data_IF_683373617090
#
_entry.id   IF_683373617090
#
_cell.length_a   1.000
_cell.length_b   1.000
_cell.length_c   1.000
_cell.angle_alpha   90.00
_cell.angle_beta   90.00
_cell.angle_gamma   90.00
#
_symmetry.space_group_name_H-M   'P 1'
#
loop_
_entity.id
_entity.type
_entity.pdbx_description
1 polymer ?
#
# COMPACT_ATOMS: atom_id res chain seq x y z
N UNK A 1 17.55 -35.27 74.08
CA UNK A 1 18.66 -35.23 73.33
C UNK A 1 17.88 -35.23 71.66
N UNK A 2 17.48 -34.62 70.90
CA UNK A 2 16.94 -35.10 69.78
C UNK A 2 18.01 -34.63 68.17
N UNK A 3 17.82 -35.78 67.40
CA UNK A 3 19.37 -36.24 66.59
C UNK A 3 18.47 -34.80 65.35
N UNK A 4 19.46 -33.74 65.09
CA UNK A 4 18.90 -33.36 63.55
C UNK A 4 19.12 -34.17 62.47
N UNK A 5 17.90 -33.95 61.60
CA UNK A 5 17.25 -34.26 60.52
C UNK A 5 18.21 -33.23 59.59
N UNK A 6 19.32 -34.10 58.63
CA UNK A 6 19.89 -33.73 57.03
C UNK A 6 19.08 -33.09 56.40
N UNK A 7 19.14 -31.80 55.81
CA UNK A 7 18.33 -31.90 54.38
C UNK A 7 18.26 -32.88 53.38
N UNK A 8 17.45 -32.95 51.88
CA UNK A 8 18.13 -33.78 50.97
C UNK A 8 19.06 -33.42 50.05
N UNK A 9 19.25 -34.25 49.13
CA UNK A 9 20.23 -33.81 48.00
C UNK A 9 19.92 -32.48 47.46
N UNK A 10 20.68 -31.89 46.84
CA UNK A 10 20.24 -30.77 45.58
C UNK A 10 20.41 -31.52 44.67
N UNK A 11 19.57 -30.92 43.29
CA UNK A 11 19.93 -31.88 42.21
C UNK A 11 21.09 -31.17 41.73
N UNK A 12 21.54 -31.77 40.92
CA UNK A 12 22.63 -31.40 40.14
C UNK A 12 22.42 -29.95 38.87
N UNK A 13 23.09 -28.79 38.58
CA UNK A 13 22.24 -27.84 37.49
C UNK A 13 22.17 -28.39 36.26
N UNK A 14 20.89 -28.18 35.61
CA UNK A 14 20.30 -28.31 34.29
C UNK A 14 21.82 -28.23 33.41
N UNK A 15 22.23 -29.07 32.94
CA UNK A 15 22.75 -29.18 31.63
C UNK A 15 21.72 -28.78 30.47
N UNK A 16 22.57 -27.63 29.40
CA UNK A 16 21.84 -26.92 28.14
C UNK A 16 22.09 -28.41 27.10
N UNK A 17 20.87 -28.83 27.44
CA UNK A 17 20.13 -29.60 26.10
C UNK A 17 20.20 -28.91 24.53
N UNK A 18 21.94 -29.72 24.24
CA UNK A 18 21.96 -29.31 22.50
C UNK A 18 21.29 -30.24 21.72
N UNK A 19 20.14 -30.75 21.59
CA UNK A 19 19.67 -31.37 20.78
C UNK A 19 17.95 -30.68 21.07
N UNK A 20 17.52 -29.57 21.44
CA UNK A 20 16.70 -28.42 21.15
C UNK A 20 16.78 -27.93 19.96
N UNK A 21 15.82 -28.29 19.02
CA UNK A 21 16.09 -27.63 17.85
C UNK A 21 15.50 -26.26 18.12
N UNK A 22 16.11 -25.34 17.28
CA UNK A 22 16.19 -23.69 17.27
C UNK A 22 14.51 -23.51 17.29
N UNK A 23 13.89 -22.92 18.34
CA UNK A 23 12.98 -22.19 18.58
C UNK A 23 13.15 -20.87 17.39
N UNK A 24 11.94 -21.33 16.28
CA UNK A 24 12.28 -20.79 15.30
C UNK A 24 11.67 -19.25 16.08
N UNK A 25 12.22 -18.45 15.94
CA UNK A 25 11.96 -16.69 16.47
C UNK A 25 10.84 -16.71 15.12
N UNK A 26 9.33 -16.93 16.49
CA UNK A 26 8.33 -15.91 15.76
C UNK A 26 8.91 -14.59 15.02
N UNK A 27 9.21 -14.57 14.15
CA UNK A 27 9.72 -13.27 13.60
C UNK A 27 8.70 -12.01 14.12
N UNK A 28 9.75 -11.13 14.53
CA UNK A 28 8.90 -9.64 15.07
C UNK A 28 8.34 -9.32 14.25
N UNK A 29 7.07 -9.64 13.24
CA UNK A 29 6.06 -8.91 12.32
C UNK A 29 5.22 -8.19 12.94
N UNK A 30 4.89 -7.48 12.32
CA UNK A 30 3.45 -6.51 12.92
C UNK A 30 3.04 -6.67 10.82
N UNK A 31 1.64 -7.29 11.31
CA UNK A 31 0.68 -7.47 10.17
C UNK A 31 -0.17 -6.25 9.18
N UNK A 32 -0.07 -5.73 8.35
CA UNK A 32 -0.66 -4.43 8.03
C UNK A 32 -1.90 -4.79 7.03
N UNK A 33 -2.95 -4.66 7.37
CA UNK A 33 -3.91 -4.76 6.30
C UNK A 33 -4.20 -3.48 6.00
N UNK A 34 -4.00 -3.65 4.57
CA UNK A 34 -4.67 -2.11 3.89
C UNK A 34 -5.63 -2.40 2.78
N UNK A 35 -6.82 -1.56 3.61
CA UNK A 35 -8.14 -1.13 2.89
C UNK A 35 -7.81 -0.12 1.76
N UNK A 36 -7.83 -0.34 0.43
CA UNK A 36 -7.71 0.34 -1.05
C UNK A 36 -8.41 0.18 -1.72
N UNK A 37 -8.20 0.75 -2.79
CA UNK A 37 -9.07 0.87 -4.61
C UNK A 37 -7.95 1.44 -5.15
N UNK A 38 -7.95 1.02 -6.40
CA UNK A 38 -7.21 1.40 -7.93
C UNK A 38 -7.69 2.57 -8.49
N UNK A 39 -9.02 3.57 -8.12
CA UNK A 39 -9.55 4.56 -8.41
C UNK A 39 -9.97 5.71 -7.49
N UNK A 40 -9.25 5.15 -5.93
CA UNK A 40 -9.05 5.87 -4.63
C UNK A 40 -7.90 7.10 -4.91
N UNK A 41 -8.29 8.40 -5.01
CA UNK A 41 -7.61 9.36 -4.90
C UNK A 41 -6.41 9.76 -3.45
N UNK A 42 -7.00 9.63 -2.53
CA UNK A 42 -6.44 9.55 -1.39
C UNK A 42 -5.52 7.87 -1.29
N UNK A 43 -6.00 7.10 -1.46
CA UNK A 43 -5.21 6.08 -1.44
C UNK A 43 -3.93 5.91 -2.17
N UNK A 44 -4.22 6.49 -3.49
CA UNK A 44 -3.14 6.80 -4.57
C UNK A 44 -2.07 7.72 -3.91
N UNK A 45 -2.55 8.85 -3.36
CA UNK A 45 -1.43 10.45 -2.99
C UNK A 45 -1.09 10.00 -1.39
N UNK A 46 -1.59 8.30 -0.90
CA UNK A 46 -1.08 8.02 0.27
C UNK A 46 0.38 7.34 0.08
N UNK A 47 0.48 7.03 -1.39
CA UNK A 47 1.68 6.01 -1.18
C UNK A 47 3.00 6.00 -1.29
N UNK A 48 3.70 7.67 -1.25
CA UNK A 48 4.71 8.24 -0.42
C UNK A 48 4.46 7.48 1.41
N UNK A 49 4.07 7.66 2.10
CA UNK A 49 3.66 7.12 3.43
C UNK A 49 3.89 5.33 3.46
N UNK A 50 3.62 5.26 2.25
CA UNK A 50 3.50 3.34 2.37
C UNK A 50 4.61 3.06 2.01
N UNK A 51 5.14 3.34 0.67
CA UNK A 51 7.44 3.43 0.31
C UNK A 51 7.58 3.48 1.98
N UNK A 52 7.80 4.92 3.00
CA UNK A 52 8.38 5.04 3.97
C UNK A 52 8.23 4.02 4.71
N UNK A 53 7.27 3.70 4.84
CA UNK A 53 6.96 2.70 5.90
C UNK A 53 7.30 0.83 5.49
N UNK A 54 7.67 0.84 4.39
CA UNK A 54 8.42 -0.30 3.22
C UNK A 54 9.78 -0.30 3.82
N UNK A 55 10.37 1.08 3.53
CA UNK A 55 11.43 1.20 3.55
C UNK A 55 12.04 1.15 5.32
N UNK A 56 11.44 1.64 5.99
CA UNK A 56 11.54 2.03 7.51
C UNK A 56 11.98 0.23 7.85
N UNK A 57 10.47 -0.23 7.74
CA UNK A 57 10.60 -1.72 9.06
C UNK A 57 10.49 -3.03 7.40
N UNK A 58 10.55 -2.56 6.81
CA UNK A 58 11.23 -4.14 5.88
C UNK A 58 10.27 -5.26 5.85
N UNK A 59 11.10 -6.44 5.95
CA UNK A 59 10.74 -7.53 6.53
C UNK A 59 10.04 -7.51 8.14
N UNK A 60 10.18 -6.62 8.33
CA UNK A 60 9.71 -6.19 10.31
C UNK A 60 7.89 -5.73 9.69
N UNK A 61 7.25 -5.66 8.32
CA UNK A 61 6.08 -5.63 8.03
C UNK A 61 5.54 -6.67 7.06
N UNK A 62 4.36 -7.34 7.27
CA UNK A 62 3.80 -8.48 6.55
C UNK A 62 2.46 -7.31 6.28
N UNK A 63 2.61 -7.46 4.87
CA UNK A 63 1.36 -6.58 4.00
C UNK A 63 0.25 -7.83 3.65
N UNK A 64 -1.16 -7.16 3.54
CA UNK A 64 -2.26 -7.58 3.28
C UNK A 64 -2.85 -6.48 2.59
N UNK A 65 -3.19 -6.65 1.62
CA UNK A 65 -3.83 -5.87 0.47
C UNK A 65 -5.94 -6.11 0.58
N UNK A 66 -6.66 -5.36 0.72
CA UNK A 66 -8.13 -5.29 0.87
C UNK A 66 -8.68 -4.47 0.49
N UNK A 67 -9.40 -4.58 -1.10
CA UNK A 67 -10.08 -4.09 -2.16
C UNK A 67 -11.16 -3.74 -1.67
N UNK A 68 -11.50 -2.35 -1.63
CA UNK A 68 -12.86 -1.78 -1.04
C UNK A 68 -14.32 -1.80 -1.54
N UNK A 69 -13.66 -1.91 -3.41
CA UNK A 69 -14.75 -1.58 -4.47
C UNK A 69 -15.48 -0.66 -4.45
N UNK A 70 -14.79 0.72 -4.23
CA UNK A 70 -15.38 2.12 -4.03
C UNK A 70 -16.83 2.20 -4.95
N UNK A 71 -16.57 1.64 -6.06
CA UNK A 71 -18.38 1.70 -7.30
C UNK A 71 -18.00 0.43 -8.12
N UNK A 72 -19.14 -0.26 -8.03
CA UNK A 72 -19.37 -1.10 -9.45
C UNK A 72 -19.28 -0.66 -10.63
N UNK A 73 -20.01 0.68 -11.03
CA UNK A 73 -20.08 1.31 -12.31
C UNK A 73 -19.93 2.64 -11.73
N UNK A 74 -19.81 3.33 -12.95
CA UNK A 74 -19.97 4.77 -12.86
C UNK A 74 -21.07 5.65 -12.61
N UNK A 75 -22.34 4.86 -13.09
CA UNK A 75 -23.73 5.41 -12.68
C UNK A 75 -23.99 5.94 -11.35
N UNK A 76 -22.91 5.23 -10.23
CA UNK A 76 -23.26 5.74 -8.76
C UNK A 76 -22.36 7.19 -8.78
N UNK A 77 -21.62 7.24 -9.73
CA UNK A 77 -20.89 8.83 -9.49
C UNK A 77 -21.53 9.99 -10.20
N UNK A 78 -22.14 9.16 -11.62
CA UNK A 78 -23.10 10.05 -12.44
C UNK A 78 -24.02 10.65 -11.61
N UNK A 79 -24.91 9.83 -11.36
CA UNK A 79 -26.02 9.98 -10.41
C UNK A 79 -25.38 11.14 -8.87
N UNK A 80 -24.52 11.13 -8.68
CA UNK A 80 -24.15 12.08 -7.24
C UNK A 80 -23.50 13.31 -8.09
N UNK A 81 -24.00 13.25 -9.15
CA UNK A 81 -23.21 14.72 -10.06
C UNK A 81 -22.01 14.82 -10.20
N UNK A 82 -21.17 14.01 -10.29
CA UNK A 82 -19.80 13.69 -10.67
C UNK A 82 -19.72 13.95 -12.53
N UNK A 83 -18.67 14.80 -12.42
CA UNK A 83 -18.17 15.22 -13.96
C UNK A 83 -16.86 15.25 -14.73
N UNK A 84 -16.43 15.12 -15.57
CA UNK A 84 -14.82 15.07 -15.89
C UNK A 84 -14.57 16.30 -15.45
N UNK A 85 -14.99 17.65 -15.90
CA UNK A 85 -14.38 18.96 -15.63
C UNK A 85 -14.30 19.10 -13.85
N UNK A 86 -15.24 18.57 -12.68
CA UNK A 86 -14.98 18.21 -11.40
C UNK A 86 -14.03 17.31 -10.95
N UNK A 87 -13.82 16.54 -11.60
CA UNK A 87 -12.49 15.33 -11.14
C UNK A 87 -11.31 16.08 -11.44
N UNK A 88 -11.16 16.49 -12.69
CA UNK A 88 -10.20 17.49 -13.34
C UNK A 88 -9.53 18.65 -12.20
N UNK A 89 -10.29 19.24 -11.51
CA UNK A 89 -10.07 20.32 -10.40
C UNK A 89 -10.03 19.52 -9.33
N UNK A 90 -10.59 18.21 -8.83
CA UNK A 90 -9.76 17.59 -7.69
C UNK A 90 -8.53 17.15 -7.65
N UNK A 91 -8.15 16.65 -8.97
CA UNK A 91 -7.22 15.98 -9.59
C UNK A 91 -5.56 17.44 -9.13
N UNK A 92 -6.40 18.31 -9.79
CA UNK A 92 -5.25 19.51 -9.76
C UNK A 92 -5.09 19.50 -8.23
N UNK A 93 -5.99 19.74 -7.06
CA UNK A 93 -6.01 19.86 -5.77
C UNK A 93 -4.78 18.90 -5.52
N UNK A 94 -5.42 17.76 -5.61
CA UNK A 94 -4.21 16.52 -5.06
C UNK A 94 -3.09 16.58 -5.45
N UNK A 95 -2.88 16.91 -6.78
CA UNK A 95 -1.08 17.29 -7.01
C UNK A 95 -0.89 18.21 -6.39
N UNK A 96 -1.33 19.31 -5.97
CA UNK A 96 -0.61 20.63 -5.05
C UNK A 96 -0.52 20.43 -4.32
N UNK A 97 -1.40 19.69 -3.44
CA UNK A 97 -1.65 19.59 -2.26
C UNK A 97 -0.89 18.18 -1.60
N UNK A 98 -0.56 17.01 -2.50
CA UNK A 98 0.18 15.74 -1.83
C UNK A 98 1.37 15.35 -3.15
N UNK A 99 0.90 15.95 -3.60
CA UNK A 99 2.45 16.11 -4.76
C UNK A 99 2.56 14.36 -5.56
N UNK A 100 1.49 13.75 -5.77
CA UNK A 100 1.75 12.63 -6.59
C UNK A 100 1.19 13.10 -7.72
N UNK A 101 2.36 12.30 -8.89
CA UNK A 101 2.25 12.70 -10.51
C UNK A 101 0.63 12.68 -10.69
N UNK A 102 -0.11 13.47 -11.23
CA UNK A 102 -1.33 13.53 -11.71
C UNK A 102 -1.23 13.73 -13.49
N UNK A 103 -2.43 13.54 -14.12
CA UNK A 103 -3.09 14.17 -15.43
C UNK A 103 -3.38 15.67 -15.25
N UNK A 104 -3.24 16.86 -15.71
CA UNK A 104 -3.99 17.97 -16.06
C UNK A 104 -4.82 18.03 -17.18
N UNK A 105 -4.85 17.17 -18.18
CA UNK A 105 -6.12 17.13 -19.17
C UNK A 105 -7.24 16.75 -18.33
N UNK A 106 -8.53 17.14 -19.32
CA UNK A 106 -9.84 16.89 -18.81
C UNK A 106 -10.03 15.57 -18.82
N UNK A 107 -10.33 15.07 -17.89
CA UNK A 107 -10.82 13.57 -17.56
C UNK A 107 -12.31 13.39 -18.54
N UNK A 108 -12.49 12.42 -19.29
CA UNK A 108 -13.42 12.13 -20.07
C UNK A 108 -14.71 11.88 -19.09
N UNK A 109 -14.46 11.83 -17.49
CA UNK A 109 -15.91 11.91 -17.00
C UNK A 109 -15.45 10.51 -15.76
N UNK A 110 -16.41 10.40 -15.00
CA UNK A 110 -16.15 9.48 -13.49
C UNK A 110 -16.10 7.58 -14.34
N UNK A 111 -15.45 6.73 -13.69
CA UNK A 111 -14.99 5.22 -14.02
C UNK A 111 -15.67 4.57 -12.69
N UNK A 112 -16.13 3.35 -13.06
CA UNK A 112 -16.21 2.32 -12.26
C UNK A 112 -14.98 1.56 -11.63
N UNK A 113 -14.72 1.32 -10.15
CA UNK A 113 -13.60 0.53 -9.78
C UNK A 113 -13.72 -1.14 -9.82
N UNK A 114 -14.82 -1.40 -10.28
CA UNK A 114 -15.25 -2.68 -10.33
C UNK A 114 -14.35 -4.22 -10.92
N UNK A 115 -14.54 -3.71 -12.33
CA UNK A 115 -13.11 -4.07 -13.13
C UNK A 115 -11.62 -4.56 -12.84
N UNK A 116 -11.29 -3.17 -12.38
CA UNK A 116 -9.85 -2.90 -11.89
C UNK A 116 -9.51 -3.57 -10.83
N UNK A 117 -10.73 -3.83 -9.51
CA UNK A 117 -10.71 -4.58 -8.62
C UNK A 117 -10.43 -5.95 -8.76
N UNK A 118 -11.03 -6.44 -9.78
CA UNK A 118 -11.13 -7.98 -9.89
C UNK A 118 -9.81 -8.45 -10.67
N UNK A 119 -9.27 -7.21 -11.45
CA UNK A 119 -8.01 -7.74 -12.34
C UNK A 119 -6.78 -7.58 -11.09
N UNK A 120 -6.63 -6.63 -10.31
CA UNK A 120 -5.81 -6.83 -9.54
C UNK A 120 -6.10 -8.36 -8.65
N UNK A 121 -6.96 -9.04 -8.00
CA UNK A 121 -7.76 -9.89 -7.23
C UNK A 121 -6.88 -11.37 -8.30
N UNK A 122 -7.65 -11.15 -9.72
CA UNK A 122 -6.75 -11.99 -10.73
C UNK A 122 -5.41 -12.14 -10.55
N UNK A 123 -4.66 -11.09 -10.01
CA UNK A 123 -3.05 -10.67 -10.72
C UNK A 123 -2.48 -11.75 -9.20
N UNK A 124 -3.26 -11.15 -8.18
CA UNK A 124 -3.06 -11.98 -6.68
C UNK A 124 -3.18 -13.28 -6.83
N UNK A 125 -3.56 -14.13 -7.90
CA UNK A 125 -3.51 -15.61 -7.61
C UNK A 125 -2.36 -16.06 -8.40
N UNK A 126 -1.34 -15.28 -8.99
CA UNK A 126 0.08 -15.39 -9.47
C UNK A 126 0.92 -15.03 -8.06
N UNK A 127 0.44 -14.43 -6.92
CA UNK A 127 1.22 -13.64 -6.00
C UNK A 127 0.99 -12.46 -5.48
N UNK A 128 0.92 -12.13 -4.22
CA UNK A 128 0.37 -10.38 -3.50
C UNK A 128 1.56 -9.80 -4.28
N UNK A 129 2.82 -10.14 -4.77
CA UNK A 129 3.65 -9.06 -4.86
C UNK A 129 2.92 -8.28 -6.98
N UNK A 130 2.70 -9.64 -7.24
CA UNK A 130 1.87 -9.59 -8.57
C UNK A 130 0.77 -8.43 -8.23
N UNK A 131 -0.02 -8.75 -7.47
CA UNK A 131 -1.05 -8.33 -7.07
C UNK A 131 -1.05 -6.13 -7.01
N UNK A 132 -0.04 -6.22 -6.17
CA UNK A 132 0.72 -5.23 -5.54
C UNK A 132 1.38 -4.06 -6.98
N UNK A 133 1.96 -5.00 -7.51
CA UNK A 133 2.09 -4.54 -8.86
C UNK A 133 1.24 -4.24 -9.85
N UNK A 134 0.34 -5.02 -10.32
CA UNK A 134 -0.97 -4.29 -10.89
C UNK A 134 -1.83 -3.40 -10.06
N UNK A 135 -1.95 -3.31 -9.31
CA UNK A 135 -2.70 -2.86 -8.25
C UNK A 135 -1.96 -0.87 -8.26
N UNK A 136 -0.64 -0.36 -8.28
CA UNK A 136 0.27 0.22 -8.43
C UNK A 136 0.26 0.48 -9.88
N UNK A 137 0.08 -0.26 -11.38
CA UNK A 137 0.21 0.03 -12.64
C UNK A 137 -1.27 0.60 -12.95
N UNK A 138 -2.21 0.12 -12.50
CA UNK A 138 -3.02 0.69 -12.53
C UNK A 138 -3.21 1.95 -11.97
N UNK A 139 -3.10 2.23 -10.72
CA UNK A 139 -2.88 3.76 -10.15
C UNK A 139 -2.48 5.03 -11.10
N UNK A 140 -0.91 4.58 -11.38
CA UNK A 140 -0.79 5.59 -12.62
C UNK A 140 -0.99 5.65 -13.34
N UNK A 141 -1.96 4.67 -14.19
CA UNK A 141 -2.92 5.09 -15.43
C UNK A 141 -3.87 5.58 -14.89
N UNK A 142 -4.61 5.49 -13.89
CA UNK A 142 -6.01 5.84 -13.89
C UNK A 142 -6.01 7.80 -13.77
N UNK A 143 -5.13 7.67 -12.47
CA UNK A 143 -4.59 9.22 -12.00
C UNK A 143 -4.01 9.81 -13.47
N UNK A 144 -2.72 9.68 -14.03
CA UNK A 144 -2.26 10.34 -14.98
C UNK A 144 -2.78 10.37 -16.39
N UNK A 145 -3.89 9.63 -16.66
CA UNK A 145 -4.05 9.30 -18.34
C UNK A 145 -6.00 9.92 -17.78
N UNK A 146 -6.30 11.00 -18.92
CA UNK A 146 -7.57 11.45 -18.85
C UNK A 146 -8.69 10.35 -19.23
N UNK A 147 -8.58 9.57 -19.69
CA UNK A 147 -9.47 8.33 -20.09
C UNK A 147 -10.13 7.70 -18.86
N UNK A 148 -11.30 7.38 -19.01
CA UNK A 148 -12.05 6.19 -17.62
C UNK A 148 -11.45 4.70 -17.90
N UNK A 149 -11.48 4.90 -16.74
CA UNK A 149 -10.81 3.47 -16.58
C UNK A 149 -11.97 1.84 -16.35
N UNK A 150 -12.83 2.07 -16.80
CA UNK A 150 -13.77 1.42 -16.53
C UNK A 150 -14.25 -0.06 -17.49
N UNK A 151 -13.21 -0.13 -18.66
CA UNK A 151 -13.31 -0.76 -19.69
C UNK A 151 -11.95 -1.21 -20.48
N UNK A 152 -12.09 -2.71 -20.78
CA UNK A 152 -10.59 -3.44 -20.93
C UNK A 152 -10.17 -3.05 -21.98
N UNK A 153 -10.80 -2.20 -23.08
CA UNK A 153 -9.52 -1.34 -24.27
C UNK A 153 -8.54 -0.42 -23.55
N UNK A 154 -8.52 0.90 -21.93
CA UNK A 154 -8.14 0.80 -21.23
C UNK A 154 -7.61 0.24 -20.33
N UNK A 155 -7.92 -0.75 -19.52
CA UNK A 155 -6.55 -1.80 -18.55
C UNK A 155 -6.47 -2.95 -18.91
N UNK A 156 -6.31 -3.19 -20.21
CA UNK A 156 -5.81 -4.36 -20.91
C UNK A 156 -4.11 -4.05 -21.46
N UNK A 157 -4.43 -2.75 -21.81
CA UNK A 157 -2.53 -2.52 -21.94
C UNK A 157 -2.00 -2.23 -20.43
N UNK A 158 -2.66 -1.79 -19.04
CA UNK A 158 -2.07 -1.20 -18.49
C UNK A 158 -1.48 -3.02 -17.87
N UNK A 159 -2.64 -3.47 -17.97
CA UNK A 159 -2.02 -5.25 -17.50
C UNK A 159 -1.02 -5.78 -17.60
N UNK A 160 -1.05 -5.54 -19.55
CA UNK A 160 0.05 -6.20 -20.47
C UNK A 160 1.63 -5.32 -20.24
N UNK A 161 1.49 -4.18 -19.50
CA UNK A 161 2.83 -3.57 -19.00
C UNK A 161 3.16 -4.03 -17.89
N UNK A 162 2.75 -4.36 -16.55
CA UNK A 162 3.19 -4.98 -16.00
C UNK A 162 4.83 -6.15 -15.79
N UNK A 163 5.97 -5.79 -15.93
CA UNK A 163 6.76 -6.93 -15.77
C UNK A 163 6.64 -8.30 -15.00
N UNK A 164 6.74 -9.59 -15.61
CA UNK A 164 6.82 -10.82 -14.60
C UNK A 164 5.32 -11.04 -14.40
N UNK A 165 4.40 -10.41 -14.76
CA UNK A 165 3.38 -10.77 -15.08
C UNK A 165 2.35 -11.41 -16.03
N UNK A 166 1.93 -12.41 -15.78
CA UNK A 166 1.29 -13.41 -16.99
C UNK A 166 0.26 -13.17 -17.06
N UNK A 167 0.11 -11.64 -18.19
CA UNK A 167 -1.23 -11.03 -18.74
C UNK A 167 -2.31 -11.44 -18.70
N UNK A 168 -2.33 -12.76 -19.87
CA UNK A 168 -3.39 -13.62 -20.31
C UNK A 168 -4.30 -14.25 -19.75
N UNK A 169 -2.92 -14.64 -17.99
CA UNK A 169 -4.04 -15.34 -17.00
C UNK A 169 -4.42 -14.54 -16.31
N UNK A 170 -3.75 -13.28 -15.89
CA UNK A 170 -4.95 -11.93 -15.53
C UNK A 170 -6.62 -11.59 -16.01
N UNK A 171 -6.15 -11.64 -17.31
CA UNK A 171 -7.32 -11.11 -18.06
C UNK A 171 -8.33 -12.46 -18.45
N UNK A 172 -7.46 -13.55 -18.28
CA UNK A 172 -8.41 -14.93 -18.51
C UNK A 172 -9.32 -15.21 -16.97
N UNK A 173 -9.20 -14.61 -15.95
CA UNK A 173 -9.39 -14.69 -14.65
C UNK A 173 -10.29 -13.94 -14.47
N UNK A 174 -11.12 -13.13 -15.01
CA UNK A 174 -11.84 -12.49 -15.40
C UNK A 174 -13.51 -12.62 -15.38
N UNK A 175 -13.88 -14.59 -16.23
CA UNK A 175 -14.39 -15.11 -16.17
C UNK A 175 -14.61 -16.12 -15.13
N UNK A 176 -13.23 -16.59 -14.07
CA UNK A 176 -13.16 -17.32 -13.10
C UNK A 176 -13.97 -16.84 -11.71
N UNK A 177 -14.89 -17.67 -11.81
CA UNK A 177 -16.17 -17.67 -10.60
C UNK A 177 -15.03 -17.46 -9.15
N UNK A 178 -13.79 -18.14 -9.31
CA UNK A 178 -12.97 -17.86 -8.02
C UNK A 178 -12.64 -16.50 -7.65
N UNK A 179 -12.29 -15.60 -8.43
CA UNK A 179 -12.15 -14.33 -9.01
C UNK A 179 -13.28 -13.04 -8.38
N UNK A 180 -14.14 -13.76 -9.12
CA UNK A 180 -15.08 -12.91 -8.01
C UNK A 180 -15.32 -13.26 -6.47
N UNK A 181 -15.42 -14.94 -6.08
CA UNK A 181 -15.60 -14.84 -4.86
C UNK A 181 -14.35 -14.50 -4.05
N UNK A 182 -13.23 -14.60 -4.64
CA UNK A 182 -12.14 -13.92 -3.59
C UNK A 182 -12.51 -11.49 -3.76
N UNK A 183 -13.23 -11.40 -4.25
CA UNK A 183 -13.38 -9.96 -4.93
C UNK A 183 -14.46 -9.42 -3.67
N UNK A 184 -15.36 -10.32 -3.66
CA UNK A 184 -16.55 -10.30 -2.97
C UNK A 184 -16.12 -10.50 -1.39
N UNK A 185 -15.16 -11.43 -1.12
CA UNK A 185 -14.41 -12.14 0.64
C UNK A 185 -13.70 -10.51 0.72
N UNK A 186 -12.74 -9.81 0.08
CA UNK A 186 -12.15 -8.46 -0.31
C UNK A 186 -13.43 -7.08 0.42
N UNK A 187 -14.73 -7.17 -0.25
CA UNK A 187 -15.12 -6.36 -0.11
C UNK A 187 -15.91 -6.56 1.38
N UNK A 188 -16.62 -7.98 1.85
CA UNK A 188 -16.73 -8.46 3.11
C UNK A 188 -16.04 -7.80 4.00
N UNK A 189 -14.72 -8.22 3.96
CA UNK A 189 -13.62 -7.49 4.81
C UNK A 189 -13.51 -6.03 5.14
N UNK A 190 -13.60 -5.41 4.02
CA UNK A 190 -13.96 -4.03 4.29
C UNK A 190 -15.30 -3.25 5.07
N UNK A 191 -16.08 -4.33 4.82
CA UNK A 191 -16.78 -3.88 5.37
C UNK A 191 -17.31 -4.16 7.02
N UNK A 192 -16.49 -4.92 7.21
CA UNK A 192 -16.62 -5.82 9.13
C UNK A 192 -15.61 -4.47 9.70
N UNK A 193 -16.14 -3.08 9.75
CA UNK A 193 -15.80 -2.07 10.46
C UNK A 193 -15.47 -1.87 11.51
N UNK A 194 -14.12 -1.40 12.08
CA UNK A 194 -13.70 -1.76 13.81
C UNK A 194 -14.03 -0.31 14.23
N UNK A 195 -14.74 -0.89 15.82
CA UNK A 195 -15.34 0.04 16.13
C UNK A 195 -14.39 1.92 16.02
N UNK A 196 -13.32 1.94 16.61
CA UNK A 196 -12.00 3.18 16.16
C UNK A 196 -12.51 3.90 14.77
N UNK A 197 -12.71 2.86 13.77
CA UNK A 197 -12.63 3.56 12.35
C UNK A 197 -14.17 4.41 12.42
N UNK A 198 -15.56 4.09 12.79
CA UNK A 198 -16.58 4.35 12.99
C UNK A 198 -16.60 5.64 13.85
N UNK A 199 -16.27 5.55 14.69
CA UNK A 199 -15.97 6.16 16.16
C UNK A 199 -15.33 7.51 15.62
N UNK A 200 -14.28 7.78 15.04
CA UNK A 200 -13.59 8.74 13.68
C UNK A 200 -14.03 9.22 13.01
N UNK A 201 -15.32 8.91 12.32
CA UNK A 201 -16.17 9.40 11.33
C UNK A 201 -15.15 8.83 10.31
N UNK A 202 -14.02 7.72 9.90
CA UNK A 202 -13.69 7.36 9.00
C UNK A 202 -13.78 5.89 8.25
N UNK A 203 -15.21 6.35 8.07
CA UNK A 203 -16.16 4.89 7.44
C UNK A 203 -17.05 6.12 6.51
N UNK A 204 -17.28 5.36 5.18
CA UNK A 204 -18.55 5.38 4.44
C UNK A 204 -19.34 4.52 3.72
N UNK A 205 -20.54 5.21 3.14
CA UNK A 205 -22.00 3.91 3.01
C UNK A 205 -21.74 4.33 1.60
N UNK A 206 -21.75 3.33 0.60
CA UNK A 206 -22.15 3.57 -0.99
C UNK A 206 -22.92 2.88 -1.57
N UNK A 207 -22.46 1.54 -1.79
CA UNK A 207 -23.29 0.78 -1.93
C UNK A 207 -23.26 -0.74 -0.84
N UNK A 208 -23.88 -0.68 -0.01
CA UNK A 208 -24.82 -1.58 1.20
C UNK A 208 -23.96 -0.83 2.23
N UNK A 209 -23.41 -2.03 2.92
CA UNK A 209 -23.38 -1.74 4.54
C UNK A 209 -22.03 -0.60 4.75
N UNK A 210 -22.16 0.16 5.89
CA UNK A 210 -20.72 1.05 6.27
C UNK A 210 -19.60 0.28 6.19
N UNK A 211 -18.31 0.59 5.64
CA UNK A 211 -17.04 -0.03 4.78
C UNK A 211 -15.83 0.88 5.47
N UNK A 212 -14.86 0.56 5.49
CA UNK A 212 -13.70 1.52 6.14
C UNK A 212 -13.37 2.87 4.73
N UNK A 213 -12.85 4.26 4.77
CA UNK A 213 -12.90 4.90 3.74
C UNK A 213 -11.45 4.36 3.24
N UNK A 214 -11.03 4.51 2.25
CA UNK A 214 -9.39 4.24 1.60
C UNK A 214 -8.76 5.48 1.73
N UNK A 215 -7.52 5.55 1.80
CA UNK A 215 -6.82 4.35 2.42
C UNK A 215 -7.33 3.75 3.76
N UNK A 216 -7.14 2.83 4.78
CA UNK A 216 -7.54 2.46 5.88
C UNK A 216 -6.47 1.28 6.36
N UNK A 217 -5.43 1.60 7.23
CA UNK A 217 -4.49 0.81 7.69
C UNK A 217 -4.88 0.20 9.12
N UNK A 218 -4.81 -1.33 9.41
CA UNK A 218 -5.00 -2.44 10.44
C UNK A 218 -3.87 -2.91 10.48
N UNK A 219 -2.91 -2.15 11.57
CA UNK A 219 -2.14 -3.12 12.11
C UNK A 219 -2.24 -3.98 13.64
N UNK A 220 -1.72 -5.39 13.23
CA UNK A 220 -2.06 -6.36 14.23
C UNK A 220 -0.88 -7.46 14.85
N UNK A 221 -0.53 -7.37 16.08
CA UNK A 221 0.75 -7.91 16.38
C UNK A 221 0.34 -8.61 17.76
N UNK A 222 0.38 -10.57 18.28
CA UNK A 222 -0.03 -11.11 19.44
C UNK A 222 -1.47 -10.85 20.05
N UNK A 223 -2.48 -10.63 18.92
CA UNK A 223 -3.70 -9.80 19.35
C UNK A 223 -3.99 -9.12 19.41
N UNK A 224 -3.03 -7.41 19.94
CA UNK A 224 -3.44 -6.51 19.94
C UNK A 224 -3.78 -6.10 17.99
N UNK A 225 -4.72 -4.91 18.25
CA UNK A 225 -5.26 -4.44 17.05
C UNK A 225 -5.00 -2.98 17.54
N UNK A 226 -4.59 -2.07 16.16
CA UNK A 226 -4.14 -0.80 16.45
C UNK A 226 -5.31 0.20 14.91
N UNK A 227 -5.68 0.71 14.88
CA UNK A 227 -6.42 1.11 13.67
C UNK A 227 -6.30 2.42 13.26
N UNK A 228 -5.38 2.59 12.04
CA UNK A 228 -5.35 4.26 11.70
C UNK A 228 -6.15 4.04 9.79
N UNK A 229 -7.52 4.46 10.61
CA UNK A 229 -8.90 4.23 9.42
C UNK A 229 -8.63 5.66 8.76
N UNK A 230 -9.00 5.94 7.28
CA UNK A 230 -8.79 6.72 6.81
C UNK A 230 -7.10 7.51 5.91
N UNK A 231 -6.94 8.59 4.93
CA UNK A 231 -5.59 9.61 5.08
C UNK A 231 -5.08 9.80 6.30
N UNK A 232 -4.20 9.26 6.59
CA UNK A 232 -3.35 9.57 8.34
C UNK A 232 -1.76 10.15 7.62
N UNK A 233 -1.10 10.79 8.38
CA UNK A 233 0.14 10.70 8.38
C UNK A 233 1.05 9.82 8.81
N UNK A 234 2.13 9.92 8.13
CA UNK A 234 3.26 8.60 8.39
C UNK A 234 4.06 8.59 9.85
N UNK A 235 3.92 9.90 10.58
CA UNK A 235 4.12 9.84 11.93
C UNK A 235 2.59 9.01 12.66
N UNK A 236 1.81 9.13 12.35
CA UNK A 236 0.91 8.19 12.61
C UNK A 236 0.61 6.32 12.31
N UNK A 237 0.93 6.35 11.41
CA UNK A 237 1.24 4.84 11.26
C UNK A 237 2.40 4.48 11.87
N UNK A 238 3.82 5.35 12.00
CA UNK A 238 4.78 4.91 12.50
C UNK A 238 4.55 4.58 14.25
N UNK A 239 3.60 5.66 14.81
CA UNK A 239 2.98 5.16 16.17
C UNK A 239 2.79 4.01 16.45
N UNK A 240 2.01 3.64 15.43
CA UNK A 240 1.09 2.31 14.81
C UNK A 240 2.09 0.89 15.12
N UNK A 241 2.99 1.29 14.48
CA UNK A 241 3.91 -0.14 14.52
C UNK A 241 4.64 0.08 15.73
N UNK A 242 5.05 1.14 16.11
CA UNK A 242 6.16 1.62 17.79
C UNK A 242 5.14 0.95 18.80
N UNK A 243 3.83 1.40 18.61
CA UNK A 243 3.07 0.66 19.90
C UNK A 243 2.74 -0.95 20.39
N UNK A 244 3.17 -1.56 18.82
CA UNK A 244 2.72 -3.04 18.73
C UNK A 244 3.88 -3.69 18.78
N UNK A 245 5.16 -3.59 18.31
CA UNK A 245 6.49 -3.78 18.74
C UNK A 245 7.64 -2.82 18.68
N UNK A 246 7.80 -1.93 19.95
CA UNK A 246 9.10 -1.43 19.81
C UNK A 246 10.20 -1.71 19.81
N UNK A 247 10.40 -2.82 19.96
CA UNK A 247 12.15 -3.37 19.25
C UNK A 247 12.22 -3.77 17.69
N UNK A 248 10.99 -2.88 16.67
CA UNK A 248 11.03 -3.32 15.46
C UNK A 248 12.56 -2.22 15.14
N UNK A 249 13.53 -3.01 14.60
CA UNK A 249 14.10 -2.10 13.57
C UNK A 249 13.85 -0.87 12.69
N UNK A 250 14.40 -0.05 12.42
CA UNK A 250 14.00 1.04 11.39
C UNK A 250 15.36 1.27 10.71
N UNK A 251 15.27 1.42 9.47
CA UNK A 251 16.01 2.04 8.66
C UNK A 251 15.86 3.56 8.68
N UNK A 252 16.76 4.71 9.10
CA UNK A 252 16.75 6.07 8.48
C UNK A 252 16.40 6.65 7.29
N UNK A 253 16.19 7.91 7.21
CA UNK A 253 16.00 8.56 5.64
C UNK A 253 16.96 7.67 5.32
N UNK A 254 17.06 8.13 3.60
CA UNK A 254 18.39 7.58 2.42
C UNK A 254 18.21 8.63 1.30
N UNK A 255 19.47 8.93 0.62
CA UNK A 255 18.90 9.41 -0.78
C UNK A 255 18.68 8.38 -2.32
N UNK A 256 18.40 8.38 -2.70
CA UNK A 256 17.94 7.74 -4.14
C UNK A 256 18.86 6.61 -4.86
N UNK A 257 20.41 6.84 -4.88
CA UNK A 257 21.35 6.29 -4.58
C UNK A 257 21.21 4.78 -3.88
N UNK A 258 20.52 4.77 -3.01
CA UNK A 258 20.13 3.67 -1.79
C UNK A 258 18.57 3.07 -1.94
N UNK A 259 17.78 3.74 -2.21
CA UNK A 259 16.35 3.68 -2.20
C UNK A 259 15.91 2.88 -3.86
N UNK A 260 16.47 3.65 -4.65
CA UNK A 260 16.09 3.29 -5.68
C UNK A 260 16.27 1.82 -6.00
N UNK A 261 17.31 1.04 -6.02
CA UNK A 261 17.49 -0.45 -5.75
C UNK A 261 16.52 -1.07 -5.02
N UNK A 262 15.92 -0.71 -3.79
CA UNK A 262 15.05 -1.39 -2.90
C UNK A 262 13.98 -1.25 -3.62
N UNK A 263 13.50 -0.57 -4.19
CA UNK A 263 11.95 -0.31 -4.86
C UNK A 263 12.33 -0.30 -6.78
N UNK A 264 12.72 -1.89 -7.35
CA UNK A 264 12.61 -2.16 -8.37
C UNK A 264 11.80 -1.34 -9.24
N UNK A 265 10.52 -1.41 -9.18
CA UNK A 265 9.38 -1.08 -9.96
C UNK A 265 9.43 0.53 -9.81
N UNK A 266 10.41 0.97 -9.58
CA UNK A 266 10.35 2.71 -9.34
C UNK A 266 9.69 3.43 -8.12
N UNK A 267 10.13 4.67 -7.99
CA UNK A 267 9.84 5.63 -7.20
C UNK A 267 8.84 6.92 -7.85
N UNK A 268 8.03 7.44 -7.95
CA UNK A 268 8.03 9.04 -7.99
C UNK A 268 8.75 9.97 -7.41
N UNK A 269 8.96 11.51 -7.58
CA UNK A 269 9.67 12.43 -6.74
C UNK A 269 9.65 12.60 -5.56
N UNK A 270 8.37 12.66 -4.75
CA UNK A 270 7.41 12.60 -3.87
C UNK A 270 7.74 11.40 -3.12
N UNK A 271 7.75 10.23 -3.78
CA UNK A 271 8.18 9.28 -2.75
C UNK A 271 9.48 9.35 -2.18
N UNK A 272 10.14 9.64 -3.21
CA UNK A 272 12.15 9.86 -3.04
C UNK A 272 11.92 11.02 -1.84
N UNK A 273 11.17 11.68 -2.25
CA UNK A 273 11.33 13.16 -1.41
C UNK A 273 11.33 12.82 0.43
N UNK A 274 10.15 12.02 0.24
CA UNK A 274 10.28 11.42 2.17
C UNK A 274 10.88 10.45 2.18
N UNK A 275 11.38 9.70 1.05
CA UNK A 275 12.37 8.56 1.96
C UNK A 275 13.54 9.50 2.08
N UNK A 276 13.65 10.53 1.86
CA UNK A 276 14.92 11.82 1.89
C UNK A 276 14.48 12.26 3.42
N UNK A 277 13.63 12.48 4.24
CA UNK A 277 13.01 13.14 5.15
C UNK A 277 13.50 12.52 6.44
N UNK A 278 13.74 13.77 7.17
CA UNK A 278 14.20 12.73 8.89
C UNK A 278 12.73 12.83 9.56
N UNK A 279 12.43 11.78 9.97
CA UNK A 279 11.34 11.59 10.48
C UNK A 279 10.03 12.70 10.05
N UNK A 280 9.61 13.77 10.58
CA UNK A 280 8.27 14.46 9.98
C UNK A 280 8.73 15.49 9.89
N UNK A 281 9.55 16.14 9.22
CA UNK A 281 9.95 17.10 8.37
C UNK A 281 9.49 16.76 6.39
N UNK A 282 9.21 18.42 6.50
CA UNK A 282 8.25 18.43 5.33
C UNK A 282 9.15 18.12 4.46
N UNK A 283 8.60 17.11 3.33
CA UNK A 283 9.74 16.68 1.82
C UNK A 283 9.92 17.56 1.16
N UNK A 284 11.60 17.39 1.00
CA UNK A 284 11.97 19.06 0.20
C UNK A 284 12.05 17.99 -1.26
N UNK A 285 10.81 18.41 -1.96
CA UNK A 285 10.38 17.93 -3.55
C UNK A 285 11.89 18.35 -4.41
N UNK A 286 11.96 19.48 -4.78
CA UNK A 286 13.38 20.22 -5.63
C UNK A 286 15.00 19.53 -5.46
N UNK A 287 15.51 19.26 -3.84
CA UNK A 287 16.20 18.42 -3.93
C UNK A 287 16.10 17.22 -4.23
N UNK A 288 15.12 16.33 -3.48
CA UNK A 288 14.85 15.09 -4.55
C UNK A 288 15.40 14.96 -5.69
N UNK A 289 14.53 15.58 -6.66
CA UNK A 289 14.39 15.77 -8.03
C UNK A 289 16.01 16.02 -8.31
N UNK A 290 16.25 17.43 -8.09
CA UNK A 290 18.09 17.37 -8.07
C UNK A 290 18.97 15.82 -7.93
N UNK A 291 18.95 15.41 -6.84
CA UNK A 291 19.24 14.06 -6.73
C UNK A 291 19.34 12.60 -7.41
N UNK A 292 17.78 13.03 -7.78
CA UNK A 292 17.46 11.53 -9.10
C UNK A 292 18.27 12.33 -10.64
N UNK A 293 18.24 13.29 -10.97
CA UNK A 293 19.42 14.06 -12.16
C UNK A 293 20.28 13.79 -11.66
N UNK A 294 21.29 14.13 -11.04
CA UNK A 294 22.21 13.81 -10.65
C UNK A 294 22.65 12.14 -10.81
N UNK A 295 21.86 11.09 -10.04
CA UNK A 295 21.94 9.94 -10.32
C UNK A 295 21.46 9.69 -11.75
N UNK A 296 20.88 10.07 -12.24
CA UNK A 296 20.60 9.79 -13.93
C UNK A 296 21.65 10.12 -14.80
N UNK A 297 22.14 11.01 -14.60
CA UNK A 297 23.46 11.93 -15.13
C UNK A 297 24.14 10.40 -15.13
N UNK A 298 24.34 10.08 -13.47
CA UNK A 298 25.66 9.04 -13.59
C UNK A 298 25.33 7.93 -14.05
N UNK A 299 23.81 7.53 -14.78
CA UNK A 299 23.69 5.98 -15.36
C UNK A 299 23.30 5.58 -14.70
N UNK A 300 22.98 5.78 -13.41
CA UNK A 300 22.44 4.77 -12.34
C UNK A 300 20.79 4.86 -12.48
N UNK A 301 20.19 5.97 -13.13
CA UNK A 301 18.85 5.55 -12.90
C UNK A 301 18.07 6.51 -14.45
N UNK A 302 16.73 5.76 -14.51
CA UNK A 302 15.83 6.29 -15.88
C UNK A 302 14.88 6.70 -15.18
N UNK A 303 14.74 7.66 -16.44
CA UNK A 303 13.73 8.41 -16.27
C UNK A 303 12.40 8.22 -17.13
N UNK A 304 11.29 7.92 -16.47
CA UNK A 304 10.28 7.89 -17.04
C UNK A 304 9.44 8.77 -16.73
N UNK A 305 8.55 10.00 -18.21
CA UNK A 305 7.74 10.50 -17.76
C UNK A 305 6.16 9.91 -17.36
N UNK A 306 5.64 10.51 -16.28
CA UNK A 306 4.56 10.48 -15.58
C UNK A 306 3.71 11.41 -15.08
N UNK A 307 1.86 11.35 -16.49
CA UNK A 307 1.17 12.88 -15.61
C UNK A 307 2.52 13.91 -15.74
N UNK A 308 2.46 14.93 -14.88
CA UNK A 308 3.23 16.15 -14.40
C UNK A 308 4.17 16.07 -13.60
N UNK A 309 5.04 14.42 -13.77
CA UNK A 309 5.95 14.04 -12.64
C UNK A 309 7.20 12.94 -13.72
N UNK A 310 7.38 11.99 -12.98
CA UNK A 310 8.09 11.19 -13.95
C UNK A 310 7.81 9.49 -12.75
N UNK A 311 8.58 8.66 -13.25
CA UNK A 311 8.50 7.33 -12.44
C UNK A 311 10.41 7.59 -12.93
N UNK A 312 11.01 7.31 -11.37
CA UNK A 312 12.32 7.18 -11.58
C UNK A 312 12.61 5.47 -11.59
N UNK A 313 13.34 4.53 -12.31
CA UNK A 313 13.82 3.57 -12.49
C UNK A 313 15.37 3.40 -12.20
N UNK A 314 15.35 1.98 -11.20
CA UNK A 314 16.70 1.68 -11.12
C UNK A 314 17.29 1.39 -12.49
N UNK A 315 19.02 1.66 -12.71
CA UNK A 315 19.33 1.07 -13.88
C UNK A 315 20.32 -0.63 -13.44
#
# INVERSE_FOLDING_TARGET
>A
MSLPVLPPPTDPPDQPDHNRPPVHSSAMTVTVTHYTDPGCPWAYSAEPHLRSLEWRYGAGLTWRTVLIGLTESADQYVERGYTGQQMTKWNIEFRNRLHMPYSTALREGPAGTGLACRLVVSARRQGDAEGEALLRALRFSWFTNPRRHDSLDVLEPVVRSVDGLDADAVLAGLDDPIVEELYQADRAASRSVAPPASAQGKTAQTDGPERYTAPSLVFERAGAVLVAAGWQSLAAYDVCVANLEPALPQRGPAGPDETLPAFPRGLVTCEVALLMCARNDDPDLPAAEAALVDLMAAGKATRVPLGNDALWLPV
#
